data_IF_926182763412
#
_entry.id   IF_926182763412
#
_cell.length_a   1.000
_cell.length_b   1.000
_cell.length_c   1.000
_cell.angle_alpha   90.00
_cell.angle_beta   90.00
_cell.angle_gamma   90.00
#
_symmetry.space_group_name_H-M   'P 1'
#
loop_
_entity.id
_entity.type
_entity.pdbx_description
1 polymer ?
#
# COMPACT_ATOMS: atom_id res chain seq x y z
N UNK A 1 -7.66 -15.52 -7.55
CA UNK A 1 -9.28 -15.65 -7.66
C UNK A 1 -9.63 -16.61 -6.47
N UNK A 2 -9.20 -17.45 -6.64
CA UNK A 2 -9.57 -18.86 -5.68
C UNK A 2 -9.84 -18.23 -4.23
N UNK A 3 -8.35 -18.02 -3.87
CA UNK A 3 -7.70 -16.98 -2.79
C UNK A 3 -8.50 -16.07 -2.04
N UNK A 4 -9.15 -15.15 -3.22
CA UNK A 4 -9.46 -13.66 -2.75
C UNK A 4 -11.48 -14.54 -2.30
N UNK A 5 -11.78 -15.33 -3.12
CA UNK A 5 -12.99 -15.85 -3.05
C UNK A 5 -13.12 -16.56 -1.38
N UNK A 6 -11.97 -17.16 -0.78
CA UNK A 6 -11.92 -17.92 0.28
C UNK A 6 -12.21 -16.70 1.76
N UNK A 7 -12.18 -15.97 1.22
CA UNK A 7 -11.80 -14.55 2.29
C UNK A 7 -13.23 -14.31 3.11
N UNK A 8 -13.26 -14.82 4.34
CA UNK A 8 -14.49 -14.77 5.35
C UNK A 8 -15.13 -13.54 6.03
N UNK A 9 -15.75 -12.63 5.34
CA UNK A 9 -16.26 -11.07 5.93
C UNK A 9 -17.42 -11.72 6.90
N UNK A 10 -17.50 -10.79 8.02
CA UNK A 10 -17.97 -11.24 9.18
C UNK A 10 -18.12 -9.73 10.24
N UNK A 11 -18.81 -10.58 11.56
CA UNK A 11 -18.48 -9.77 12.47
C UNK A 11 -16.81 -9.26 12.76
N UNK A 12 -16.18 -8.59 13.16
CA UNK A 12 -14.95 -8.23 13.54
C UNK A 12 -14.65 -8.89 14.83
N UNK A 13 -15.54 -9.14 16.07
CA UNK A 13 -15.72 -10.06 16.53
C UNK A 13 -15.83 -11.82 16.67
N UNK A 14 -15.83 -12.01 15.79
CA UNK A 14 -15.60 -13.39 15.38
C UNK A 14 -14.04 -13.45 14.92
N UNK A 15 -13.47 -14.31 15.60
CA UNK A 15 -12.29 -15.24 15.35
C UNK A 15 -11.78 -15.44 13.92
N UNK A 16 -13.06 -16.41 13.06
CA UNK A 16 -13.61 -16.28 11.34
C UNK A 16 -13.40 -15.44 10.91
N UNK A 17 -13.72 -14.08 11.54
CA UNK A 17 -13.40 -13.05 10.13
C UNK A 17 -12.06 -12.32 10.02
N UNK A 18 -12.04 -12.83 8.40
CA UNK A 18 -10.51 -11.65 7.96
C UNK A 18 -10.86 -10.59 7.64
N UNK A 19 -11.83 -10.16 7.33
CA UNK A 19 -12.82 -8.87 6.89
C UNK A 19 -14.01 -8.41 7.53
N UNK A 20 -13.67 -7.65 8.00
CA UNK A 20 -15.18 -6.60 8.53
C UNK A 20 -15.94 -5.87 7.26
N UNK A 21 -16.91 -4.78 8.22
CA UNK A 21 -17.27 -3.73 7.70
C UNK A 21 -16.51 -2.60 7.20
N UNK A 22 -16.76 -1.80 6.02
CA UNK A 22 -16.27 -0.49 6.12
C UNK A 22 -16.48 0.45 7.36
N UNK A 23 -15.95 1.45 7.91
CA UNK A 23 -15.78 1.91 9.05
C UNK A 23 -16.86 2.74 9.11
N UNK A 24 -17.58 3.91 7.84
CA UNK A 24 -18.51 4.35 8.02
C UNK A 24 -18.81 4.91 6.52
N UNK A 25 -20.63 5.26 6.38
CA UNK A 25 -21.08 5.26 4.79
C UNK A 25 -20.54 5.95 3.57
N UNK A 26 -19.76 7.20 3.94
CA UNK A 26 -18.85 8.11 3.30
C UNK A 26 -17.50 7.08 2.56
N UNK A 27 -17.06 6.09 3.05
CA UNK A 27 -16.14 5.19 3.06
C UNK A 27 -16.27 4.02 2.20
N UNK A 28 -17.48 3.90 2.69
CA UNK A 28 -17.97 2.49 1.49
C UNK A 28 -18.19 3.09 0.22
N UNK A 29 -19.52 4.19 0.21
CA UNK A 29 -19.51 4.61 -1.17
C UNK A 29 -18.44 5.30 -1.91
N UNK A 30 -17.10 5.90 -1.37
CA UNK A 30 -16.19 5.62 -2.11
C UNK A 30 -15.51 4.63 -2.30
N UNK A 31 -15.34 3.56 -1.65
CA UNK A 31 -15.49 2.15 -2.45
C UNK A 31 -15.83 2.13 -3.86
N UNK A 32 -17.15 1.96 -3.07
CA UNK A 32 -18.23 1.76 -4.26
C UNK A 32 -18.52 2.28 -5.62
N UNK A 33 -17.87 3.97 -5.31
CA UNK A 33 -17.49 5.05 -6.59
C UNK A 33 -16.63 4.42 -6.93
N UNK A 34 -15.51 4.22 -7.04
CA UNK A 34 -14.58 4.00 -7.73
C UNK A 34 -14.58 2.85 -8.35
N UNK A 35 -15.12 1.64 -7.85
CA UNK A 35 -15.51 0.29 -8.39
C UNK A 35 -16.54 0.40 -9.69
N UNK A 36 -17.73 1.46 -9.38
CA UNK A 36 -18.50 1.69 -10.27
C UNK A 36 -18.19 2.64 -11.62
N UNK A 37 -17.13 3.41 -11.20
CA UNK A 37 -16.55 3.92 -12.65
C UNK A 37 -15.67 3.51 -13.60
N UNK A 38 -14.60 2.55 -12.46
CA UNK A 38 -14.15 1.10 -13.21
C UNK A 38 -15.05 0.22 -14.34
N UNK A 39 -16.40 -0.12 -14.32
CA UNK A 39 -16.78 -0.87 -14.52
C UNK A 39 -17.66 0.01 -15.58
N UNK A 40 -17.71 1.20 -15.75
CA UNK A 40 -18.25 2.55 -16.72
C UNK A 40 -17.31 2.34 -17.64
N UNK A 41 -15.80 2.52 -16.94
CA UNK A 41 -14.80 2.68 -18.21
C UNK A 41 -14.55 1.34 -19.30
N UNK A 42 -15.45 0.35 -18.67
CA UNK A 42 -15.20 -1.34 -19.40
C UNK A 42 -14.15 -1.87 -18.47
N UNK A 43 -13.74 -1.67 -17.43
CA UNK A 43 -12.64 -2.19 -16.51
C UNK A 43 -13.22 -3.64 -16.57
N UNK A 44 -12.20 -4.79 -16.49
CA UNK A 44 -12.95 -6.47 -16.46
C UNK A 44 -12.71 -6.44 -14.89
N UNK A 45 -14.02 -6.74 -14.45
CA UNK A 45 -14.28 -7.14 -13.15
C UNK A 45 -14.15 -8.82 -13.12
N UNK A 46 -12.85 -9.38 -12.60
CA UNK A 46 -13.12 -10.81 -12.15
C UNK A 46 -13.57 -11.11 -11.37
N UNK A 47 -13.54 -10.93 -10.38
CA UNK A 47 -14.00 -10.95 -8.93
C UNK A 47 -15.47 -10.21 -8.02
N UNK A 48 -16.05 -10.08 -7.31
CA UNK A 48 -16.68 -9.41 -7.10
C UNK A 48 -17.09 -8.16 -7.56
N UNK A 49 -16.67 -6.52 -6.67
CA UNK A 49 -17.51 -5.62 -7.62
C UNK A 49 -18.78 -4.71 -7.14
N UNK A 50 -19.44 -5.44 -5.87
CA UNK A 50 -20.46 -5.49 -5.47
C UNK A 50 -20.60 -5.44 -3.65
N UNK A 51 -21.77 -4.58 -3.49
CA UNK A 51 -21.84 -4.51 -1.88
C UNK A 51 -22.17 -5.89 -1.42
N UNK A 52 -22.12 -6.71 -0.34
CA UNK A 52 -22.32 -8.03 0.45
C UNK A 52 -23.76 -7.58 1.01
N UNK A 53 -24.71 -7.87 0.38
CA UNK A 53 -26.01 -7.37 0.56
C UNK A 53 -26.33 -8.62 1.71
N UNK A 54 -25.81 -9.77 1.60
CA UNK A 54 -26.49 -11.27 2.67
C UNK A 54 -25.72 -10.59 4.06
N UNK A 55 -24.74 -9.80 4.52
CA UNK A 55 -24.40 -9.49 5.21
C UNK A 55 -25.09 -8.35 5.84
N UNK A 56 -25.39 -7.25 4.73
CA UNK A 56 -25.95 -6.05 5.13
C UNK A 56 -25.04 -4.94 6.05
N UNK A 57 -25.95 -3.73 6.01
CA UNK A 57 -24.26 -2.98 6.65
C UNK A 57 -23.54 -2.25 5.53
N UNK A 58 -21.74 -2.47 6.22
CA UNK A 58 -21.19 -1.75 5.30
C UNK A 58 -19.73 -2.65 4.78
N UNK A 59 -20.72 -3.29 4.20
CA UNK A 59 -19.57 -4.48 3.29
C UNK A 59 -19.83 -4.69 1.97
N UNK A 60 -18.43 -4.94 1.64
CA UNK A 60 -18.00 -4.93 0.47
C UNK A 60 -17.34 -6.45 -0.11
N UNK A 61 -17.65 -6.32 -1.21
CA UNK A 61 -17.21 -7.83 -1.38
C UNK A 61 -15.77 -8.07 -2.13
N UNK A 62 -14.81 -8.65 -1.74
CA UNK A 62 -13.32 -8.39 -2.44
C UNK A 62 -13.53 -8.59 -3.71
N UNK A 63 -13.02 -7.62 -4.07
CA UNK A 63 -12.99 -7.05 -5.52
C UNK A 63 -11.38 -7.50 -6.11
N UNK A 64 -11.59 -7.85 -7.17
CA UNK A 64 -10.51 -7.88 -8.22
C UNK A 64 -10.53 -7.56 -9.70
N UNK A 65 -10.04 -6.89 -10.15
CA UNK A 65 -10.28 -5.81 -11.24
C UNK A 65 -8.81 -6.33 -12.27
N UNK A 66 -8.86 -6.50 -13.27
CA UNK A 66 -8.04 -6.29 -14.29
C UNK A 66 -8.34 -5.33 -14.96
N UNK A 67 -7.66 -4.44 -14.94
CA UNK A 67 -7.79 -2.70 -15.61
C UNK A 67 -6.93 -2.42 -16.47
N UNK A 68 -7.03 -1.31 -17.18
CA UNK A 68 -5.90 -1.10 -18.13
C UNK A 68 -4.97 0.08 -17.95
N UNK A 69 -4.04 -0.21 -18.98
CA UNK A 69 -2.88 0.96 -18.31
C UNK A 69 -3.31 1.72 -18.18
N UNK A 70 -2.83 2.62 -17.03
CA UNK A 70 -3.56 4.49 -16.64
C UNK A 70 -4.49 4.85 -16.20
N UNK A 71 -5.72 3.67 -16.01
CA UNK A 71 -7.11 3.73 -15.26
C UNK A 71 -7.21 4.48 -13.95
N UNK A 72 -7.78 5.52 -13.84
CA UNK A 72 -8.15 5.55 -12.64
C UNK A 72 -7.49 4.38 -11.11
N UNK A 73 -8.55 3.32 -11.73
CA UNK A 73 -8.09 2.42 -10.35
C UNK A 73 -7.32 2.28 -10.17
N UNK A 74 -6.59 1.87 -11.28
CA UNK A 74 -4.45 1.76 -10.91
C UNK A 74 -3.72 2.87 -9.96
N UNK A 75 -4.40 4.25 -10.63
CA UNK A 75 -3.79 5.54 -9.91
C UNK A 75 -3.44 6.05 -8.95
N UNK A 76 -5.10 5.94 -8.56
CA UNK A 76 -5.83 5.99 -7.02
C UNK A 76 -5.92 5.40 -5.97
N UNK A 77 -5.74 5.72 -4.72
CA UNK A 77 -5.87 5.03 -3.87
C UNK A 77 -7.43 4.92 -3.33
N UNK A 78 -7.74 3.71 -3.74
CA UNK A 78 -9.34 3.15 -3.10
C UNK A 78 -9.40 3.02 -1.49
N UNK A 79 -8.35 2.59 -1.03
CA UNK A 79 -8.32 2.49 0.15
C UNK A 79 -9.89 1.44 1.01
N UNK A 80 -9.80 0.30 0.37
CA UNK A 80 -10.93 -0.80 0.46
C UNK A 80 -10.35 -2.29 -0.51
N UNK A 81 -11.28 -2.99 0.06
CA UNK A 81 -10.81 -4.73 -0.35
C UNK A 81 -11.30 -4.86 -1.80
N UNK A 82 -10.14 -3.91 -2.54
CA UNK A 82 -10.02 -3.92 -4.26
C UNK A 82 -8.48 -4.14 -4.38
N UNK A 83 -8.41 -4.97 -5.28
CA UNK A 83 -7.16 -5.44 -5.49
C UNK A 83 -6.96 -5.64 -7.50
N UNK A 84 -6.41 -4.60 -7.80
CA UNK A 84 -5.52 -5.00 -9.13
C UNK A 84 -4.70 -5.68 -9.46
N UNK A 85 -4.71 -6.26 -10.84
CA UNK A 85 -4.07 -7.41 -11.47
C UNK A 85 -3.48 -7.07 -13.06
N UNK A 86 -2.26 -6.62 -12.75
CA UNK A 86 -1.80 -6.38 -14.48
C UNK A 86 -0.59 -7.58 -15.03
N UNK A 87 -0.79 -7.51 -16.25
CA UNK A 87 0.45 -8.20 -16.69
C UNK A 87 1.46 -7.55 -17.39
N UNK A 88 2.84 -7.92 -17.05
CA UNK A 88 3.71 -7.08 -17.77
C UNK A 88 4.81 -8.30 -18.97
N UNK A 89 5.27 -7.63 -19.67
CA UNK A 89 5.94 -8.59 -20.90
C UNK A 89 7.27 -8.49 -20.31
N UNK A 90 7.94 -7.13 -19.59
CA UNK A 90 9.37 -7.02 -19.50
C UNK A 90 9.74 -6.50 -17.83
N UNK A 91 10.92 -6.45 -17.34
CA UNK A 91 11.06 -6.13 -15.69
C UNK A 91 10.92 -3.92 -16.23
N UNK A 92 11.45 -3.51 -17.52
CA UNK A 92 11.27 -2.49 -17.38
C UNK A 92 10.02 -1.84 -17.74
N UNK A 93 8.84 -2.44 -18.01
CA UNK A 93 7.49 -2.05 -18.17
C UNK A 93 6.87 -2.58 -16.50
N UNK A 94 7.17 -3.49 -15.85
CA UNK A 94 6.97 -3.76 -14.78
C UNK A 94 7.26 -2.75 -13.67
N UNK A 95 8.61 -2.39 -13.73
CA UNK A 95 8.92 -0.85 -12.80
C UNK A 95 8.57 0.13 -13.29
N UNK A 96 8.23 0.75 -14.60
CA UNK A 96 7.28 1.68 -15.44
C UNK A 96 5.68 1.63 -14.55
N UNK A 97 5.19 0.63 -14.52
CA UNK A 97 3.89 0.34 -14.28
C UNK A 97 4.03 0.34 -12.88
N UNK A 98 4.72 -0.04 -11.63
CA UNK A 98 4.73 0.32 -10.44
C UNK A 98 5.27 1.59 -9.96
N UNK A 99 5.75 1.98 -10.64
CA UNK A 99 6.34 3.99 -10.19
C UNK A 99 5.55 4.62 -11.01
N UNK A 100 4.81 4.43 -11.85
CA UNK A 100 3.44 5.33 -12.19
C UNK A 100 2.51 5.75 -11.94
N UNK A 101 2.70 6.26 -10.64
CA UNK A 101 1.71 6.47 -9.19
C UNK A 101 2.62 7.55 -8.66
N UNK A 102 1.54 8.51 -8.07
CA UNK A 102 2.05 9.36 -7.25
C UNK A 102 2.38 9.18 -5.71
N UNK A 103 2.25 7.85 -5.51
CA UNK A 103 2.12 7.06 -3.94
C UNK A 103 3.90 6.21 -4.22
N UNK A 104 4.04 5.93 -2.97
CA UNK A 104 5.24 5.23 -2.67
C UNK A 104 5.60 4.68 -1.19
N UNK A 105 4.99 4.07 -0.80
CA UNK A 105 4.56 3.50 0.67
C UNK A 105 5.79 2.41 0.82
N UNK A 106 4.94 1.61 0.13
CA UNK A 106 5.69 0.32 0.14
C UNK A 106 5.49 -0.98 -1.03
N UNK A 107 6.44 -1.55 -1.32
CA UNK A 107 6.54 -2.63 -2.31
C UNK A 107 6.63 -3.94 -1.84
N UNK A 108 6.59 -4.87 -2.93
CA UNK A 108 7.00 -6.26 -2.67
C UNK A 108 7.22 -6.63 -3.75
N UNK A 109 8.57 -7.41 -4.08
CA UNK A 109 8.95 -8.25 -4.82
C UNK A 109 9.27 -9.38 -4.79
N UNK A 110 8.55 -10.73 -5.67
CA UNK A 110 8.88 -12.04 -5.67
C UNK A 110 9.48 -12.23 -6.98
N UNK A 111 10.84 -12.88 -6.28
CA UNK A 111 11.23 -13.49 -7.59
C UNK A 111 12.29 -14.79 -6.92
N UNK A 112 12.27 -15.99 -7.55
CA UNK A 112 13.15 -16.86 -7.74
C UNK A 112 14.76 -16.82 -7.56
N UNK A 113 15.19 -15.66 -8.14
CA UNK A 113 16.68 -14.73 -8.49
C UNK A 113 16.88 -13.65 -7.79
N UNK A 114 18.03 -13.92 -6.60
CA UNK A 114 18.30 -12.85 -5.94
C UNK A 114 18.64 -11.62 -6.74
N UNK A 115 19.70 -11.86 -7.79
CA UNK A 115 19.91 -10.91 -8.61
C UNK A 115 19.17 -10.10 -9.17
N UNK A 116 18.45 -10.47 -9.64
CA UNK A 116 17.31 -10.25 -10.40
C UNK A 116 16.40 -9.09 -9.22
N UNK A 117 16.06 -9.73 -7.87
CA UNK A 117 15.22 -8.88 -7.14
C UNK A 117 15.86 -8.22 -6.82
N UNK A 118 17.36 -7.84 -6.22
CA UNK A 118 18.36 -6.38 -5.90
C UNK A 118 18.43 -5.67 -7.35
N UNK A 119 18.31 -6.04 -8.21
CA UNK A 119 18.10 -5.10 -9.53
C UNK A 119 16.88 -4.24 -9.76
N UNK A 120 15.73 -5.43 -9.64
CA UNK A 120 14.28 -4.29 -9.10
C UNK A 120 14.07 -3.50 -8.23
N UNK A 121 14.64 -3.84 -7.04
CA UNK A 121 14.43 -2.87 -5.42
C UNK A 121 15.17 -1.52 -5.68
N UNK A 122 16.28 -1.09 -6.31
CA UNK A 122 17.03 -0.28 -6.97
C UNK A 122 16.23 0.28 -7.54
N UNK A 123 15.40 0.06 -8.26
CA UNK A 123 14.75 0.88 -9.83
C UNK A 123 13.25 1.30 -9.00
N UNK A 124 12.86 0.64 -7.97
CA UNK A 124 11.93 0.78 -7.26
C UNK A 124 11.64 1.80 -7.00
N UNK A 125 10.28 2.88 -6.56
CA UNK A 125 10.46 3.84 -5.89
C UNK A 125 9.03 3.65 -4.30
N UNK A 126 9.57 3.39 -3.60
CA UNK A 126 9.08 2.72 -2.38
C UNK A 126 9.86 3.50 -1.15
N UNK A 127 9.15 3.32 0.12
CA UNK A 127 9.89 3.66 1.21
C UNK A 127 10.93 2.26 1.84
N UNK A 128 9.49 1.47 1.92
CA UNK A 128 9.71 0.27 2.16
C UNK A 128 9.80 -0.90 1.05
N UNK A 129 10.50 -1.44 0.85
CA UNK A 129 10.32 -3.10 -0.26
C UNK A 129 10.57 -4.03 0.26
N UNK A 130 10.03 -5.22 0.78
CA UNK A 130 9.97 -6.88 0.94
C UNK A 130 10.24 -7.45 -0.24
N UNK A 131 11.40 -8.61 -0.19
CA UNK A 131 11.64 -9.59 -1.14
C UNK A 131 11.49 -11.17 -0.39
N UNK A 132 10.19 -11.35 -0.99
CA UNK A 132 9.75 -12.81 -1.12
C UNK A 132 9.23 -13.14 0.29
N UNK A 133 8.65 -11.57 1.15
CA UNK A 133 8.18 -11.88 2.31
C UNK A 133 7.12 -10.91 2.33
N UNK A 134 5.82 -10.09 3.73
CA UNK A 134 5.53 -9.22 3.40
C UNK A 134 5.05 -9.22 4.82
N UNK A 135 5.60 -7.63 5.23
CA UNK A 135 4.95 -6.94 6.68
C UNK A 135 6.27 -7.35 7.65
N UNK A 136 7.39 -8.29 7.40
CA UNK A 136 8.33 -8.37 8.12
C UNK A 136 9.06 -7.04 8.65
N UNK A 137 8.54 -6.37 10.09
CA UNK A 137 9.07 -5.33 10.31
C UNK A 137 10.07 -5.71 11.77
N UNK A 138 11.25 -4.57 11.57
CA UNK A 138 12.21 -4.19 12.88
C UNK A 138 11.96 -3.18 13.16
N UNK A 139 11.52 -2.62 14.60
CA UNK A 139 11.28 -1.32 14.90
C UNK A 139 12.42 -0.30 14.80
N UNK A 140 13.24 -1.18 14.79
CA UNK A 140 14.94 -0.24 14.48
C UNK A 140 15.06 0.46 13.07
N UNK A 141 14.54 -0.16 12.12
CA UNK A 141 14.53 0.43 10.87
C UNK A 141 13.82 1.43 10.77
N UNK A 142 13.97 2.02 9.55
CA UNK A 142 13.27 3.23 9.15
C UNK A 142 12.32 2.73 8.38
N UNK A 143 11.10 3.60 8.44
CA UNK A 143 9.42 3.23 8.03
C UNK A 143 9.01 4.24 7.48
N UNK A 144 8.42 4.80 6.18
CA UNK A 144 8.12 6.15 5.77
C UNK A 144 7.73 5.82 4.28
N UNK A 145 6.93 6.78 3.75
CA UNK A 145 6.50 6.68 2.43
C UNK A 145 7.47 7.73 2.03
N UNK A 146 7.47 7.60 0.34
CA UNK A 146 8.16 8.73 -0.67
C UNK A 146 6.65 9.21 -1.78
N UNK A 147 6.82 10.42 -2.21
CA UNK A 147 6.11 11.51 -3.02
C UNK A 147 4.84 11.46 -1.97
N UNK A 148 3.78 11.93 -2.52
CA UNK A 148 2.47 11.77 -1.84
C UNK A 148 2.18 10.64 -0.58
N UNK A 149 3.49 9.39 -0.53
CA UNK A 149 2.56 8.64 0.66
C UNK A 149 3.59 9.08 1.81
N UNK A 150 4.35 10.07 1.75
CA UNK A 150 5.01 10.80 2.92
C UNK A 150 6.02 11.14 3.07
N UNK A 151 6.47 12.18 3.66
CA UNK A 151 7.99 12.63 4.36
C UNK A 151 8.63 11.99 5.32
N UNK A 152 9.74 12.38 5.68
CA UNK A 152 10.39 11.76 6.96
C UNK A 152 10.83 9.97 6.69
N UNK A 153 11.13 9.89 8.14
CA UNK A 153 11.15 8.56 8.43
C UNK A 153 10.85 8.07 9.59
N UNK A 154 10.37 7.36 10.28
CA UNK A 154 10.09 6.99 11.56
C UNK A 154 10.60 5.37 12.03
N UNK A 155 11.31 4.68 13.07
CA UNK A 155 11.61 3.94 13.45
C UNK A 155 12.93 3.55 14.22
N UNK A 156 13.45 3.20 15.21
CA UNK A 156 15.33 3.70 15.91
C UNK A 156 15.60 5.07 16.32
N UNK A 157 16.85 4.99 15.49
CA UNK A 157 17.53 6.36 15.22
C UNK A 157 16.90 7.73 14.44
N UNK A 158 15.79 7.39 13.55
CA UNK A 158 15.64 7.97 12.52
C UNK A 158 14.46 8.41 13.14
N UNK A 159 13.59 8.20 14.08
CA UNK A 159 12.46 9.14 14.66
C UNK A 159 13.23 10.17 15.23
N UNK A 160 14.23 10.38 16.03
CA UNK A 160 14.86 11.64 16.65
C UNK A 160 15.23 12.34 15.47
N UNK A 161 15.53 12.27 14.01
CA UNK A 161 15.42 12.84 13.40
C UNK A 161 14.50 13.85 12.81
N UNK A 162 13.27 13.17 12.89
CA UNK A 162 12.05 13.46 12.08
C UNK A 162 11.16 14.33 13.50
N UNK A 163 11.17 13.87 14.93
CA UNK A 163 10.33 13.95 16.08
C UNK A 163 11.54 15.21 16.71
N UNK A 164 12.39 15.58 17.00
CA UNK A 164 13.42 16.43 17.48
C UNK A 164 14.31 17.65 16.80
N UNK A 165 14.26 18.57 17.11
CA UNK A 165 15.06 19.78 16.74
C UNK A 165 16.69 19.34 17.10
N UNK A 166 17.34 19.30 15.98
CA UNK A 166 18.93 19.61 16.43
C UNK A 166 19.48 20.50 16.64
N UNK A 167 20.16 20.60 17.98
CA UNK A 167 21.12 21.74 18.58
C UNK A 167 22.34 21.42 18.22
N UNK A 168 22.94 22.28 17.84
CA UNK A 168 24.23 22.60 18.50
C UNK A 168 24.93 23.76 19.07
N UNK A 169 25.40 23.37 20.20
CA UNK A 169 26.38 24.37 21.10
C UNK A 169 27.81 24.00 21.05
N UNK A 170 28.50 25.08 20.82
CA UNK A 170 29.77 24.84 20.55
C UNK A 170 30.26 25.92 21.97
N UNK A 171 31.17 24.92 22.67
CA UNK A 171 31.56 26.08 23.75
C UNK A 171 32.92 26.18 23.83
N UNK A 172 33.49 27.20 24.26
CA UNK A 172 35.02 27.45 24.15
C UNK A 172 35.69 26.99 25.23
N UNK A 173 36.47 26.14 24.98
CA UNK A 173 37.13 25.31 26.42
C UNK A 173 37.83 26.08 27.50
N UNK A 174 38.30 27.70 26.97
CA UNK A 174 39.13 28.76 27.84
C UNK A 174 37.80 29.78 27.98
N UNK A 175 36.44 29.39 28.19
CA UNK A 175 35.51 30.53 28.23
C UNK A 175 34.99 30.83 29.70
N UNK A 176 35.37 29.86 30.53
CA UNK A 176 34.52 29.70 31.81
C UNK A 176 35.18 30.39 32.96
N UNK A 177 35.13 31.25 33.78
CA UNK A 177 35.57 31.57 34.78
C UNK A 177 34.97 30.47 36.40
N UNK A 178 36.04 29.70 36.67
CA UNK A 178 36.41 29.15 37.83
C UNK A 178 35.54 30.26 39.40
#
# INVERSE_FOLDING_TARGET
>A
KAKAASIIQGDPRDEATQIGPQIHQVHFDRIKGFVDRAKAEGQKIVMGGEPNDELGGLFFRPTLIQPSAGAEIVTQEVFGPVLCMQTFASDEQALEMANGTEFGLAAVVVSGIREHAEKITKELVAGTIWVNCFFVRDLRAPFGGSRKSGIGREGGNWSFDFYADVKNTVVSPNGWKE
#
